data_IF_747708341690
#
_entry.id   IF_747708341690
#
_cell.length_a   1.000
_cell.length_b   1.000
_cell.length_c   1.000
_cell.angle_alpha   90.00
_cell.angle_beta   90.00
_cell.angle_gamma   90.00
#
_symmetry.space_group_name_H-M   'P 1'
#
loop_
_entity.id
_entity.type
_entity.pdbx_description
1 polymer ?
#
# COMPACT_ATOMS: atom_id res chain seq x y z
N UNK A 1 6.79 -45.08 -5.44
CA UNK A 1 7.17 -44.03 -5.67
C UNK A 1 6.20 -42.97 -6.03
N UNK A 2 5.73 -41.71 -4.80
CA UNK A 2 4.78 -41.25 -4.81
C UNK A 2 5.30 -39.99 -5.40
N UNK A 3 4.13 -39.84 -6.43
CA UNK A 3 3.63 -38.52 -6.78
C UNK A 3 3.42 -37.61 -6.32
N UNK A 4 3.98 -35.78 -6.41
CA UNK A 4 3.50 -34.95 -5.72
C UNK A 4 2.34 -34.10 -5.50
N UNK A 5 1.61 -34.16 -4.40
CA UNK A 5 0.71 -33.15 -4.51
C UNK A 5 0.24 -31.74 -5.14
N UNK A 6 0.30 -31.47 -6.12
CA UNK A 6 0.09 -29.82 -6.03
C UNK A 6 -1.23 -29.10 -5.58
N UNK A 7 -0.89 -28.05 -4.65
CA UNK A 7 -1.93 -27.42 -4.29
C UNK A 7 -2.20 -26.40 -5.41
N UNK A 8 -3.22 -26.53 -6.12
CA UNK A 8 -3.88 -25.83 -7.02
C UNK A 8 -4.52 -24.31 -6.28
N UNK A 9 -3.62 -23.33 -6.04
CA UNK A 9 -4.76 -22.32 -5.74
C UNK A 9 -5.47 -21.40 -6.93
N UNK A 10 -6.40 -22.23 -6.62
CA UNK A 10 -7.74 -21.62 -8.01
C UNK A 10 -7.88 -20.09 -7.29
N UNK A 11 -7.54 -19.04 -8.07
CA UNK A 11 -8.31 -17.60 -8.02
C UNK A 11 -9.93 -17.79 -7.74
N UNK A 12 -10.32 -17.61 -6.70
CA UNK A 12 -11.87 -17.38 -7.01
C UNK A 12 -12.58 -17.10 -8.32
N UNK A 13 -13.95 -17.57 -8.87
CA UNK A 13 -14.32 -17.17 -9.86
C UNK A 13 -14.58 -15.39 -9.61
N UNK A 14 -14.21 -13.86 -10.48
CA UNK A 14 -14.71 -13.04 -10.20
C UNK A 14 -16.29 -12.92 -10.17
N UNK A 15 -17.10 -12.63 -9.21
CA UNK A 15 -18.38 -12.27 -9.45
C UNK A 15 -18.99 -11.40 -11.01
N UNK A 16 -19.78 -12.13 -11.77
CA UNK A 16 -19.97 -11.79 -12.94
C UNK A 16 -20.84 -10.17 -12.84
N UNK A 17 -19.54 -9.17 -13.13
CA UNK A 17 -20.36 -7.94 -13.30
C UNK A 17 -21.72 -7.65 -14.08
N UNK A 18 -23.01 -7.87 -13.20
CA UNK A 18 -24.34 -7.73 -14.21
C UNK A 18 -24.03 -6.30 -15.50
N UNK A 19 -24.06 -6.76 -16.74
CA UNK A 19 -24.21 -6.21 -17.65
C UNK A 19 -25.08 -5.03 -17.54
N UNK A 20 -24.57 -3.24 -18.00
CA UNK A 20 -25.12 -2.40 -17.61
C UNK A 20 -24.69 -1.44 -16.55
N UNK A 21 -23.63 -2.44 -15.20
CA UNK A 21 -23.45 -1.33 -14.05
C UNK A 21 -22.52 -0.05 -14.77
N UNK A 22 -22.97 1.22 -15.42
CA UNK A 22 -22.13 2.33 -15.64
C UNK A 22 -21.18 2.27 -14.01
N UNK A 23 -20.24 2.68 -14.33
CA UNK A 23 -19.00 3.37 -12.74
C UNK A 23 -19.58 4.22 -12.64
N UNK A 24 -20.06 4.21 -11.02
CA UNK A 24 -20.85 4.87 -10.34
C UNK A 24 -19.76 5.92 -9.89
N UNK A 25 -20.20 7.37 -10.08
CA UNK A 25 -18.54 7.93 -9.57
C UNK A 25 -18.65 8.56 -8.03
N UNK A 26 -18.53 7.30 -7.16
CA UNK A 26 -18.85 7.27 -5.76
C UNK A 26 -18.22 8.38 -5.13
N UNK A 27 -17.23 9.30 -5.53
CA UNK A 27 -17.09 10.39 -5.08
C UNK A 27 -17.02 11.57 -6.25
N UNK A 28 -16.94 12.66 -6.20
CA UNK A 28 -15.93 14.03 -6.25
C UNK A 28 -14.71 13.89 -6.89
N UNK A 29 -14.24 13.52 -8.00
CA UNK A 29 -12.47 13.45 -7.99
C UNK A 29 -11.58 14.10 -7.03
N UNK A 30 -11.03 13.91 -6.22
CA UNK A 30 -9.87 14.99 -5.69
C UNK A 30 -9.26 15.94 -6.47
N UNK A 31 -9.24 17.06 -6.33
CA UNK A 31 -8.68 18.21 -6.91
C UNK A 31 -7.46 17.60 -7.47
N UNK A 32 -7.10 17.70 -9.45
CA UNK A 32 -5.52 17.92 -9.36
C UNK A 32 -4.03 18.95 -8.36
N UNK A 33 -3.40 18.15 -7.55
CA UNK A 33 -2.66 19.52 -7.21
C UNK A 33 -2.24 20.57 -8.27
N UNK A 34 -2.35 21.61 -7.55
CA UNK A 34 -2.22 22.83 -8.66
C UNK A 34 -0.44 22.89 -8.38
N UNK A 35 0.17 22.79 -9.37
CA UNK A 35 1.70 22.70 -9.56
C UNK A 35 1.92 24.13 -9.73
N UNK A 36 2.87 24.63 -9.72
CA UNK A 36 3.87 26.38 -9.30
C UNK A 36 4.30 26.14 -10.86
N UNK A 37 4.34 25.05 -11.18
CA UNK A 37 4.71 25.32 -12.89
C UNK A 37 4.66 24.37 -13.78
N UNK A 38 3.73 24.54 -15.13
CA UNK A 38 3.16 24.19 -16.15
C UNK A 38 4.29 22.68 -16.47
N UNK A 39 5.61 23.66 -16.76
CA UNK A 39 6.25 22.05 -16.96
C UNK A 39 6.51 21.16 -16.00
N UNK A 40 5.93 20.49 -14.54
CA UNK A 40 5.79 19.60 -14.05
C UNK A 40 4.53 18.13 -14.28
N UNK A 41 4.95 18.12 -15.52
CA UNK A 41 3.76 16.43 -15.62
C UNK A 41 3.87 15.78 -13.87
N UNK A 42 2.10 15.91 -13.63
CA UNK A 42 1.47 15.06 -12.82
C UNK A 42 0.98 13.85 -13.28
N UNK A 43 0.62 12.94 -12.46
CA UNK A 43 -0.49 12.35 -12.90
C UNK A 43 -0.87 11.89 -11.55
N UNK A 44 -2.50 11.47 -11.47
CA UNK A 44 -2.90 10.57 -10.27
C UNK A 44 -3.62 9.36 -10.12
N UNK A 45 -3.52 8.35 -9.58
CA UNK A 45 -3.88 7.02 -9.68
C UNK A 45 -4.38 6.83 -8.56
N UNK A 46 -5.76 6.68 -8.22
CA UNK A 46 -7.31 6.53 -7.53
C UNK A 46 -7.20 5.00 -7.89
N UNK A 47 -7.04 3.88 -6.95
CA UNK A 47 -7.38 2.04 -6.68
C UNK A 47 -8.49 2.13 -5.83
N UNK A 48 -9.06 1.79 -5.68
CA UNK A 48 -10.11 0.47 -4.58
C UNK A 48 -10.06 -0.62 -4.51
N UNK A 49 -10.07 -1.60 -3.25
CA UNK A 49 -10.54 -2.54 -3.37
C UNK A 49 -11.19 -3.20 -1.67
N UNK A 50 -12.35 -3.70 -1.78
CA UNK A 50 -13.07 -4.02 -0.71
C UNK A 50 -12.35 -5.32 -0.09
N UNK A 51 -12.38 -5.05 1.31
CA UNK A 51 -11.25 -5.86 2.16
C UNK A 51 -12.36 -6.48 3.12
N UNK A 52 -12.84 -7.61 3.16
CA UNK A 52 -13.93 -8.25 4.25
C UNK A 52 -12.80 -8.44 5.45
N UNK A 53 -12.55 -7.32 6.13
CA UNK A 53 -11.85 -7.17 7.37
C UNK A 53 -11.98 -5.72 8.12
N UNK A 54 -12.10 -5.39 9.94
CA UNK A 54 -12.03 -4.59 10.32
C UNK A 54 -10.95 -3.82 9.86
N UNK A 55 -11.39 -1.83 9.67
CA UNK A 55 -10.18 -1.08 9.25
C UNK A 55 -9.03 -1.18 9.92
N UNK A 56 -9.61 -1.52 11.47
CA UNK A 56 -7.97 -1.46 12.36
C UNK A 56 -6.90 -2.25 12.00
N UNK A 57 -7.47 -3.74 11.07
CA UNK A 57 -6.87 -4.73 11.11
C UNK A 57 -6.57 -4.40 9.98
N UNK A 58 -6.64 -3.83 8.85
CA UNK A 58 -5.75 -3.11 8.20
C UNK A 58 -4.77 -2.62 7.92
N UNK A 59 -5.56 -1.42 8.95
CA UNK A 59 -4.63 -0.04 9.71
C UNK A 59 -2.80 -0.58 10.09
N UNK A 60 -3.44 -1.91 10.58
CA UNK A 60 -1.94 -2.93 11.35
C UNK A 60 -1.20 -3.72 10.58
N UNK A 61 -2.00 -3.95 9.23
CA UNK A 61 -1.07 -4.67 8.46
C UNK A 61 -0.22 -3.84 7.55
N UNK A 62 -0.90 -2.82 7.52
CA UNK A 62 -0.55 -1.48 6.26
C UNK A 62 0.92 -0.85 7.39
N UNK A 63 1.23 -0.78 8.79
CA UNK A 63 2.09 0.24 9.43
C UNK A 63 2.90 -1.16 10.17
N UNK A 64 2.36 -2.97 10.27
CA UNK A 64 3.35 -3.67 10.45
C UNK A 64 4.05 -3.96 9.13
N UNK A 65 5.71 -3.79 9.10
CA UNK A 65 6.35 -3.79 7.97
C UNK A 65 6.92 -5.51 8.17
N UNK A 66 6.99 -5.68 9.27
CA UNK A 66 7.41 -7.18 9.36
C UNK A 66 6.61 -8.46 8.85
N UNK A 67 5.36 -7.79 8.50
CA UNK A 67 4.27 -8.38 7.72
C UNK A 67 4.12 -8.43 6.23
N UNK A 68 4.77 -7.48 5.69
CA UNK A 68 4.70 -7.44 4.30
C UNK A 68 5.12 -8.21 3.51
N UNK A 69 6.28 -8.84 3.78
CA UNK A 69 6.65 -9.97 2.61
C UNK A 69 5.54 -10.75 2.49
N UNK A 70 4.44 -11.40 3.32
CA UNK A 70 3.45 -12.31 3.39
C UNK A 70 2.49 -12.03 2.58
N UNK A 71 2.52 -10.57 2.13
CA UNK A 71 1.21 -9.79 1.43
C UNK A 71 1.56 -9.14 0.37
N UNK A 72 2.92 -8.76 0.19
CA UNK A 72 3.38 -7.83 -0.60
C UNK A 72 4.26 -8.05 -1.08
N UNK A 73 4.58 -8.54 -2.40
CA UNK A 73 5.21 -9.34 -3.46
C UNK A 73 6.29 -8.13 -3.78
N UNK A 74 5.86 -7.08 -4.31
CA UNK A 74 6.61 -5.75 -4.77
C UNK A 74 7.54 -5.20 -3.78
N UNK A 75 7.03 -5.37 -2.22
CA UNK A 75 7.93 -5.02 -0.79
C UNK A 75 8.36 -6.14 -0.24
N UNK A 76 9.14 -7.09 -0.46
CA UNK A 76 9.20 -8.43 0.03
C UNK A 76 10.40 -7.62 1.72
N UNK A 77 10.74 -6.52 1.59
CA UNK A 77 11.57 -6.24 3.21
C UNK A 77 11.07 -4.23 3.05
N UNK A 78 11.27 -4.41 4.28
CA UNK A 78 11.81 -2.80 4.73
C UNK A 78 12.80 -2.49 5.55
N UNK A 79 13.66 -1.69 5.82
CA UNK A 79 15.08 -1.49 6.06
C UNK A 79 14.39 -0.18 7.16
N UNK A 80 14.20 -0.28 8.82
CA UNK A 80 13.72 0.64 9.35
C UNK A 80 14.32 1.79 10.00
N UNK A 81 14.59 2.55 9.71
CA UNK A 81 15.53 3.76 10.62
C UNK A 81 15.04 4.84 11.79
N UNK A 82 13.92 4.86 11.77
CA UNK A 82 12.70 4.91 12.86
C UNK A 82 11.59 5.28 12.86
N UNK A 83 10.72 4.57 13.81
CA UNK A 83 9.04 3.82 13.76
C UNK A 83 8.74 5.26 14.03
N UNK A 84 8.71 6.66 14.09
CA UNK A 84 8.10 7.64 14.94
C UNK A 84 7.13 7.64 15.63
N UNK A 85 5.89 8.29 15.64
CA UNK A 85 5.30 8.75 16.85
C UNK A 85 4.48 7.45 16.97
N UNK A 86 4.09 6.15 18.15
CA UNK A 86 3.60 5.25 18.55
C UNK A 86 1.96 5.76 17.94
N UNK A 87 0.99 4.95 17.17
CA UNK A 87 -0.14 5.37 16.79
C UNK A 87 -1.23 5.09 18.10
N UNK A 88 -2.09 5.95 18.83
CA UNK A 88 -2.71 5.85 19.98
C UNK A 88 -3.75 5.04 20.17
N UNK A 89 -4.55 4.65 18.91
CA UNK A 89 -5.24 3.68 18.38
C UNK A 89 -4.96 2.43 18.16
N UNK A 90 -3.86 2.07 17.99
CA UNK A 90 -3.51 0.57 17.94
C UNK A 90 -2.76 0.40 18.95
N UNK A 91 -3.51 -0.78 20.04
CA UNK A 91 -2.39 -1.56 20.83
C UNK A 91 -1.43 -2.28 20.72
N UNK A 92 -0.31 -1.84 21.11
CA UNK A 92 0.44 -2.53 21.34
C UNK A 92 1.55 -1.93 19.52
N UNK A 93 1.68 -0.76 19.37
CA UNK A 93 1.73 0.21 18.26
C UNK A 93 3.17 0.18 18.44
N UNK A 94 4.17 0.12 19.27
CA UNK A 94 5.59 0.36 19.69
C UNK A 94 6.46 -0.52 18.80
N UNK A 95 6.33 -1.13 18.07
CA UNK A 95 6.72 -2.26 16.71
C UNK A 95 6.21 -1.56 15.26
N UNK A 96 5.47 -0.79 15.58
CA UNK A 96 4.30 -0.35 14.11
C UNK A 96 5.09 0.69 13.49
N UNK A 97 5.17 1.33 12.15
CA UNK A 97 5.17 2.18 11.93
C UNK A 97 4.71 3.32 12.17
N UNK A 98 5.10 4.40 12.60
CA UNK A 98 3.52 5.28 13.27
C UNK A 98 4.61 7.31 12.67
N UNK A 99 3.24 7.95 12.66
CA UNK A 99 3.83 9.70 11.86
C UNK A 99 5.16 9.73 12.17
N UNK A 100 6.24 10.45 11.29
CA UNK A 100 7.31 10.55 11.29
C UNK A 100 8.46 9.00 11.25
N UNK A 101 7.49 8.20 10.84
CA UNK A 101 8.79 7.12 10.64
C UNK A 101 9.29 7.18 9.49
N UNK A 102 10.21 6.85 9.36
CA UNK A 102 11.81 6.83 8.48
C UNK A 102 12.31 5.71 8.04
N UNK A 103 11.84 5.17 6.81
CA UNK A 103 12.20 3.47 6.28
C UNK A 103 12.57 3.70 4.59
N UNK A 104 13.16 2.73 4.59
CA UNK A 104 13.61 2.24 3.02
C UNK A 104 13.05 0.60 2.48
N UNK A 105 12.24 1.11 1.79
CA UNK A 105 11.63 -0.29 1.02
C UNK A 105 12.94 -0.77 -0.14
N UNK A 106 12.63 -2.50 0.08
CA UNK A 106 12.85 -2.73 -0.71
C UNK A 106 12.21 -3.52 -1.88
N UNK A 107 12.54 -2.86 -2.78
CA UNK A 107 11.55 -2.82 -4.12
C UNK A 107 11.69 -3.51 -5.08
N UNK A 108 10.88 -4.50 -5.28
CA UNK A 108 10.77 -5.67 -5.99
C UNK A 108 10.23 -5.20 -7.71
N UNK A 109 10.60 -4.46 -8.35
CA UNK A 109 10.31 -4.13 -9.81
C UNK A 109 9.70 -5.13 -10.68
N UNK A 110 10.50 -5.94 -10.50
CA UNK A 110 10.71 -7.21 -11.49
C UNK A 110 8.86 -8.37 -11.24
N UNK A 111 8.40 -8.00 -9.86
CA UNK A 111 7.35 -8.71 -10.06
C UNK A 111 7.25 -10.34 -9.58
N UNK A 112 8.49 -10.77 -10.00
CA UNK A 112 9.07 -11.70 -9.58
C UNK A 112 8.93 -12.95 -8.00
N UNK A 113 8.75 -13.46 -8.23
CA UNK A 113 8.63 -14.94 -6.89
C UNK A 113 9.64 -14.91 -5.76
N UNK A 114 10.08 -15.21 -4.83
CA UNK A 114 11.08 -15.19 -4.05
C UNK A 114 12.39 -15.91 -4.30
N UNK A 115 12.22 -16.67 -5.14
CA UNK A 115 13.00 -17.90 -5.75
C UNK A 115 13.68 -17.38 -6.88
N UNK A 116 13.19 -16.60 -7.48
CA UNK A 116 13.53 -15.99 -9.09
C UNK A 116 14.04 -14.58 -8.88
N UNK A 117 13.78 -13.51 -7.73
CA UNK A 117 14.03 -11.86 -7.78
C UNK A 117 15.96 -11.95 -7.01
N UNK A 118 16.28 -13.12 -6.41
CA UNK A 118 17.25 -12.55 -6.01
C UNK A 118 17.17 -12.59 -4.94
N UNK A 119 18.73 -12.02 -4.08
CA UNK A 119 18.85 -11.62 -2.12
C UNK A 119 17.82 -10.28 -2.49
N UNK A 120 17.43 -9.64 -1.22
CA UNK A 120 16.68 -8.60 -0.56
C UNK A 120 17.33 -7.51 -0.97
N UNK A 121 18.82 -7.83 -0.61
CA UNK A 121 20.25 -6.74 -0.24
C UNK A 121 20.40 -6.01 -1.96
N UNK A 122 19.98 -6.73 -2.85
CA UNK A 122 20.36 -6.30 -3.95
C UNK A 122 19.25 -5.52 -5.19
N UNK A 123 17.94 -5.57 -4.32
CA UNK A 123 16.60 -4.64 -4.66
C UNK A 123 17.11 -3.05 -4.41
N UNK A 124 16.74 -2.60 -5.33
CA UNK A 124 16.49 -0.90 -5.16
C UNK A 124 15.84 -0.87 -3.76
N UNK A 125 16.08 0.52 -3.23
CA UNK A 125 15.64 0.91 -2.20
C UNK A 125 15.10 2.22 -2.35
N UNK A 126 13.89 2.49 -2.07
CA UNK A 126 13.16 3.64 -2.19
C UNK A 126 12.81 4.04 -0.09
N UNK A 127 13.57 5.17 -0.25
CA UNK A 127 13.21 5.75 1.20
C UNK A 127 11.77 6.50 1.15
N UNK A 128 11.44 6.71 2.14
CA UNK A 128 9.83 6.46 2.67
C UNK A 128 9.95 7.18 3.67
N UNK A 129 8.85 8.02 4.16
CA UNK A 129 8.66 8.93 5.11
C UNK A 129 6.75 8.41 5.39
N UNK A 130 6.72 8.17 6.25
CA UNK A 130 5.29 8.20 7.14
C UNK A 130 4.53 9.97 7.59
N UNK A 131 3.84 10.22 6.85
CA UNK A 131 3.69 11.46 7.13
C UNK A 131 2.62 11.64 8.40
N UNK A 132 1.88 10.66 7.80
CA UNK A 132 0.32 10.93 8.19
C UNK A 132 -0.38 10.21 8.75
N UNK A 133 -0.65 9.17 10.07
CA UNK A 133 -2.31 8.20 10.47
C UNK A 133 -2.92 8.82 11.44
N UNK A 134 -4.33 9.33 10.88
CA UNK A 134 -5.13 10.04 11.52
C UNK A 134 -6.40 9.14 11.27
N UNK A 135 -6.99 8.64 12.44
CA UNK A 135 -8.58 8.37 12.20
C UNK A 135 -9.53 9.36 11.14
N UNK A 136 -10.13 8.65 10.34
CA UNK A 136 -11.05 9.63 9.62
C UNK A 136 -12.41 9.68 10.52
N UNK A 137 -12.37 10.85 11.38
CA UNK A 137 -13.90 10.81 12.28
C UNK A 137 -15.08 11.77 11.07
N UNK A 138 -16.03 10.94 11.13
CA UNK A 138 -16.91 11.44 9.50
C UNK A 138 -17.07 12.82 9.57
N UNK A 139 -16.77 13.17 8.50
CA UNK A 139 -17.74 14.61 7.76
C UNK A 139 -18.41 14.46 7.28
N UNK A 140 -18.56 12.58 6.38
CA UNK A 140 -19.23 12.16 5.64
C UNK A 140 -20.71 11.10 5.62
N UNK A 141 -21.43 11.23 5.16
CA UNK A 141 -23.14 10.63 5.40
C UNK A 141 -23.29 9.53 6.04
N UNK A 142 -22.06 7.90 6.34
CA UNK A 142 -22.40 7.04 7.18
C UNK A 142 -21.99 6.83 8.46
N UNK A 143 -21.35 7.69 9.25
CA UNK A 143 -21.07 7.23 10.34
C UNK A 143 -19.82 6.47 10.35
N UNK A 144 -19.46 6.01 9.29
CA UNK A 144 -18.61 4.61 9.30
C UNK A 144 -17.11 5.65 9.77
N UNK A 145 -16.06 4.86 10.63
CA UNK A 145 -14.98 5.22 11.05
C UNK A 145 -13.67 4.37 9.84
N UNK A 146 -12.87 5.48 9.84
CA UNK A 146 -11.75 4.92 9.12
C UNK A 146 -10.64 5.52 9.01
N UNK A 147 -9.43 4.88 8.59
CA UNK A 147 -7.95 5.51 8.96
C UNK A 147 -7.21 6.51 7.30
N UNK A 148 -6.79 7.12 7.74
CA UNK A 148 -5.95 8.06 6.36
C UNK A 148 -4.71 7.90 6.79
N UNK A 149 -3.75 7.44 5.92
CA UNK A 149 -2.56 6.84 6.16
C UNK A 149 -1.86 7.68 4.62
N UNK A 150 -0.88 8.99 4.96
CA UNK A 150 0.13 9.68 3.94
C UNK A 150 1.21 9.04 3.86
N UNK A 151 1.99 8.62 2.58
CA UNK A 151 3.32 8.14 2.67
C UNK A 151 3.86 9.16 1.60
N UNK A 152 5.54 9.45 1.61
CA UNK A 152 6.21 9.93 0.89
C UNK A 152 7.59 9.47 0.47
N UNK A 153 7.98 9.47 -0.40
CA UNK A 153 9.26 9.13 -0.91
C UNK A 153 10.10 10.56 -1.08
N UNK A 154 11.36 10.34 -0.66
CA UNK A 154 12.29 11.00 -0.67
C UNK A 154 12.67 11.15 -2.10
N UNK A 155 12.01 10.85 -3.12
CA UNK A 155 12.17 10.63 -4.67
C UNK A 155 11.15 10.59 -5.95
N UNK A 156 11.14 10.81 -6.61
CA UNK A 156 10.65 10.54 -7.40
C UNK A 156 9.91 8.95 -8.17
N UNK A 157 8.70 8.75 -7.99
CA UNK A 157 8.17 7.80 -8.54
C UNK A 157 8.49 7.52 -9.86
N UNK A 158 9.40 6.84 -10.49
CA UNK A 158 9.67 7.07 -11.79
C UNK A 158 9.36 5.13 -11.82
N UNK A 159 7.93 5.36 -12.62
CA UNK A 159 7.85 4.56 -13.52
C UNK A 159 8.45 4.64 -14.72
N UNK A 160 9.67 3.58 -15.30
CA UNK A 160 10.23 4.03 -16.70
C UNK A 160 9.12 3.59 -17.35
N UNK A 161 8.94 4.53 -18.14
CA UNK A 161 8.39 4.57 -19.63
C UNK A 161 9.28 3.59 -20.28
N UNK A 162 9.05 2.03 -20.53
CA UNK A 162 9.17 1.65 -21.54
C UNK A 162 9.55 2.55 -23.47
N UNK A 163 10.48 2.67 -23.90
CA UNK A 163 10.53 2.98 -25.12
C UNK A 163 10.26 2.15 -26.16
#
# INVERSE_FOLDING_TARGET
MSAPSQSHFSRPPLPHLPEGKTSVLLRTPLPTPLFADASTLSFTVHARIPIAAPPTTVLRALLDADSWPRWNTFIPAAEIRSRGTPVPSLAGSADLLGPGAKFAMCVNMSGKSEADRGPVEKLRKSNEFLSLVEELVPEREDGRKGWRVVWNADGHFMLRADR
#
